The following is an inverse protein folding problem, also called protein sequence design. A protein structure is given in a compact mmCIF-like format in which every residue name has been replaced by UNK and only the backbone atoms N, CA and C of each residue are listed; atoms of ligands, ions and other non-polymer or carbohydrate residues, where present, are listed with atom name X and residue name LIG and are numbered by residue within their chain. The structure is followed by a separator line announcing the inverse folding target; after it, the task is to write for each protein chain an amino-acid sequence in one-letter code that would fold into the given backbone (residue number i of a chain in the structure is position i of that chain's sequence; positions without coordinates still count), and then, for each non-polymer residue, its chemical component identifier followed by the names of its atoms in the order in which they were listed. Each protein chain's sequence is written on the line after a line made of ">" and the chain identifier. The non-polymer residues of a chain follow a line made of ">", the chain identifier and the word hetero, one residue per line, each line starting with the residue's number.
data_IF_801825030991
#
_entry.id   IF_801825030991
#
_cell.length_a   1.000
_cell.length_b   1.000
_cell.length_c   1.000
_cell.angle_alpha   90.00
_cell.angle_beta   90.00
_cell.angle_gamma   90.00
#
_symmetry.space_group_name_H-M   'P 1'
#
loop_
_entity.id
_entity.type
_entity.pdbx_description
1 polymer ?
#
# COMPACT_ATOMS: atom_id res chain seq x y z
N UNK A 1 22.38 5.00 15.59
CA UNK A 1 22.23 5.99 15.00
C UNK A 1 21.68 5.34 13.67
N UNK A 2 22.57 4.73 13.07
CA UNK A 2 22.44 3.66 11.59
C UNK A 2 21.30 2.98 11.50
N UNK A 3 21.77 2.03 12.86
CA UNK A 3 21.41 0.70 13.05
C UNK A 3 19.49 1.10 13.07
N UNK A 4 19.09 1.77 14.36
CA UNK A 4 17.75 2.37 14.48
C UNK A 4 17.12 2.98 13.24
N UNK A 5 17.50 3.88 12.05
CA UNK A 5 16.90 3.95 11.35
C UNK A 5 16.56 2.87 10.63
N UNK A 6 17.21 2.35 9.92
CA UNK A 6 17.46 0.79 8.82
C UNK A 6 16.16 -0.20 9.78
N UNK A 7 16.07 -0.26 11.18
CA UNK A 7 15.18 -0.65 11.78
C UNK A 7 13.54 -0.53 11.31
N UNK A 8 13.57 1.08 11.29
CA UNK A 8 12.49 1.53 11.08
C UNK A 8 12.22 1.74 9.45
N UNK A 9 12.98 1.96 8.68
CA UNK A 9 13.07 1.51 7.70
C UNK A 9 12.21 0.18 7.43
N UNK A 10 12.86 -0.70 7.80
CA UNK A 10 12.33 -1.90 7.56
C UNK A 10 11.05 -2.39 8.23
N UNK A 11 10.84 -1.85 9.14
CA UNK A 11 9.32 -1.53 9.38
C UNK A 11 8.35 -0.89 8.80
N UNK A 12 8.75 -0.07 8.35
CA UNK A 12 7.67 0.93 7.37
C UNK A 12 7.74 0.12 5.90
N UNK A 13 8.70 -0.22 5.64
CA UNK A 13 8.55 -1.18 4.18
C UNK A 13 7.78 -2.10 4.74
N UNK A 14 8.13 -3.05 5.40
CA UNK A 14 7.13 -3.92 5.56
C UNK A 14 5.72 -3.43 5.87
N UNK A 15 5.13 -2.28 6.26
CA UNK A 15 3.88 -2.08 6.65
C UNK A 15 3.00 -1.45 5.08
N UNK A 16 4.23 -1.47 4.37
CA UNK A 16 3.74 -0.66 2.80
C UNK A 16 3.29 -1.73 1.97
N UNK A 17 4.25 -2.98 2.30
CA UNK A 17 3.93 -4.03 1.52
C UNK A 17 3.04 -4.91 1.62
N UNK A 18 3.13 -4.92 3.29
CA UNK A 18 1.54 -5.69 3.38
C UNK A 18 0.37 -4.60 2.88
N UNK A 19 0.19 -3.50 3.51
CA UNK A 19 -1.07 -2.69 2.59
C UNK A 19 -0.87 -3.21 0.90
N UNK A 20 0.06 -2.72 0.24
CA UNK A 20 -0.54 -3.19 -0.69
C UNK A 20 -0.78 -4.32 -1.26
N UNK A 21 -0.42 -5.55 -0.89
CA UNK A 21 -0.74 -6.95 -0.41
C UNK A 21 -2.21 -6.93 -0.47
N UNK A 22 -2.58 -6.42 0.67
CA UNK A 22 -4.27 -6.48 1.31
C UNK A 22 -5.04 -5.69 -0.29
N UNK A 23 -4.27 -4.54 -0.79
CA UNK A 23 -5.51 -4.04 -1.60
C UNK A 23 -5.64 -4.96 -2.82
N UNK A 24 -4.36 -5.80 -3.31
CA UNK A 24 -4.34 -6.27 -4.83
C UNK A 24 -5.55 -7.68 -4.17
N UNK A 25 -5.00 -7.54 -2.91
CA UNK A 25 -6.45 -9.23 -2.56
C UNK A 25 -7.42 -8.87 -2.53
N UNK A 26 -7.72 -7.66 -1.98
CA UNK A 26 -9.31 -7.77 -1.95
C UNK A 26 -10.05 -6.78 -3.06
N UNK A 27 -9.15 -6.40 -4.29
CA UNK A 27 -9.87 -5.82 -5.24
C UNK A 27 -9.84 -6.78 -6.34
N UNK A 28 -8.62 -7.70 -6.38
CA UNK A 28 -8.16 -8.91 -7.38
C UNK A 28 -9.60 -9.97 -7.09
N UNK A 29 -9.51 -10.58 -5.71
CA UNK A 29 -10.64 -11.50 -5.06
C UNK A 29 -11.85 -10.59 -5.78
N UNK A 30 -12.31 -9.52 -5.52
CA UNK A 30 -13.82 -9.07 -5.88
C UNK A 30 -14.18 -8.98 -6.95
N UNK A 31 -12.96 -8.58 -7.64
CA UNK A 31 -13.20 -9.01 -9.37
C UNK A 31 -13.50 -10.42 -9.70
N UNK A 32 -12.51 -11.39 -9.36
CA UNK A 32 -13.07 -12.88 -9.42
C UNK A 32 -14.13 -12.91 -9.30
N UNK A 33 -14.57 -12.79 -8.07
CA UNK A 33 -16.15 -13.43 -7.67
C UNK A 33 -17.31 -12.71 -8.52
N UNK A 34 -16.62 -11.19 -9.16
CA UNK A 34 -17.71 -10.43 -9.72
C UNK A 34 -17.85 -11.31 -11.24
N UNK A 35 -16.91 -11.48 -11.61
CA UNK A 35 -16.69 -12.42 -13.51
C UNK A 35 -17.11 -13.78 -13.00
N UNK A 36 -16.92 -14.49 -11.82
CA UNK A 36 -17.70 -15.53 -11.35
C UNK A 36 -19.10 -15.82 -11.53
N UNK A 37 -19.72 -14.87 -11.10
CA UNK A 37 -21.12 -15.09 -11.25
C UNK A 37 -21.89 -13.42 -11.98
N UNK A 38 -21.09 -12.84 -12.75
CA UNK A 38 -22.10 -12.03 -13.84
C UNK A 38 -21.34 -12.60 -15.14
N UNK A 39 -20.19 -13.21 -15.57
CA UNK A 39 -19.71 -13.88 -16.83
C UNK A 39 -19.19 -12.30 -17.13
N UNK A 40 -18.95 -10.88 -16.93
CA UNK A 40 -18.97 -10.28 -17.22
C UNK A 40 -17.28 -9.14 -16.90
N UNK A 41 -16.66 -9.05 -17.78
CA UNK A 41 -15.27 -8.71 -18.24
C UNK A 41 -14.91 -7.52 -18.15
N UNK A 42 -16.33 -6.50 -18.39
CA UNK A 42 -16.51 -4.57 -18.70
C UNK A 42 -15.34 -4.16 -17.58
N UNK A 43 -16.00 -4.58 -16.36
CA UNK A 43 -15.57 -4.32 -14.88
C UNK A 43 -14.00 -4.27 -14.62
N UNK A 44 -13.70 -5.02 -15.65
CA UNK A 44 -11.85 -5.58 -14.83
C UNK A 44 -10.82 -3.93 -14.72
N UNK A 45 -11.29 -3.30 -16.16
CA UNK A 45 -10.61 -2.03 -15.91
C UNK A 45 -10.35 -1.38 -15.08
N UNK A 46 -11.71 -1.21 -14.55
CA UNK A 46 -12.30 -0.25 -13.12
C UNK A 46 -11.54 -0.51 -11.74
N UNK A 47 -11.77 -1.92 -11.49
CA UNK A 47 -11.32 -2.61 -10.85
C UNK A 47 -9.57 -2.60 -10.70
N UNK A 48 -8.98 -2.51 -11.47
CA UNK A 48 -7.39 -2.62 -11.63
C UNK A 48 -7.36 -1.10 -11.68
N UNK A 49 -7.91 -0.06 -12.21
CA UNK A 49 -7.43 0.60 -11.72
C UNK A 49 -7.93 1.62 -10.69
N UNK A 50 -8.75 0.85 -9.92
CA UNK A 50 -8.85 1.33 -8.49
C UNK A 50 -7.51 0.51 -7.21
N UNK A 51 -7.48 -0.45 -7.86
CA UNK A 51 -6.87 -1.01 -6.74
C UNK A 51 -5.29 -0.49 -7.05
N UNK A 52 -4.80 -0.40 -8.28
CA UNK A 52 -3.48 0.69 -8.67
C UNK A 52 -3.68 2.22 -7.40
N UNK A 53 -5.07 2.92 -7.89
CA UNK A 53 -4.93 4.66 -7.24
C UNK A 53 -4.96 3.90 -5.41
N UNK A 54 -5.86 2.98 -5.17
CA UNK A 54 -5.78 2.56 -3.49
C UNK A 54 -3.99 2.12 -3.53
N UNK A 55 -3.28 1.49 -4.04
CA UNK A 55 -1.41 1.38 -3.54
C UNK A 55 -1.04 2.38 -4.06
N UNK A 56 -1.05 3.72 -4.77
CA UNK A 56 -0.23 5.06 -4.57
C UNK A 56 -0.77 5.54 -3.36
N UNK A 57 -2.08 5.72 -3.33
CA UNK A 57 -2.46 6.49 -2.19
C UNK A 57 -1.27 5.93 -0.58
N UNK A 58 -1.79 4.57 -0.56
CA UNK A 58 -0.98 3.64 0.71
C UNK A 58 0.69 4.20 0.56
N UNK A 59 1.11 4.17 -0.71
CA UNK A 59 2.59 4.47 -1.34
C UNK A 59 2.47 5.69 -0.74
N UNK A 60 2.13 6.91 -0.96
CA UNK A 60 1.92 8.17 -0.66
C UNK A 60 2.01 8.76 0.97
N UNK A 61 0.74 8.03 1.84
CA UNK A 61 0.77 7.78 3.13
C UNK A 61 1.60 7.16 4.24
N UNK A 62 2.38 6.53 3.60
CA UNK A 62 3.50 5.93 4.82
C UNK A 62 4.90 6.60 4.14
N UNK A 63 5.29 7.26 2.56
CA UNK A 63 6.08 8.45 2.51
C UNK A 63 5.92 9.17 3.63
N UNK A 64 5.08 10.08 3.49
CA UNK A 64 4.37 11.13 4.53
C UNK A 64 5.25 10.54 5.99
N UNK A 65 5.15 8.85 6.58
CA UNK A 65 4.67 8.63 7.75
C UNK A 65 6.20 8.42 8.05
N UNK A 66 7.02 8.44 6.97
CA UNK A 66 8.36 8.26 7.15
C UNK A 66 9.39 9.46 6.82
N UNK A 67 9.05 10.14 6.02
CA UNK A 67 9.42 11.81 6.65
C UNK A 67 9.33 12.14 7.69
N UNK A 68 8.01 11.94 8.43
CA UNK A 68 7.57 12.68 9.75
C UNK A 68 8.66 11.73 10.62
N UNK A 69 8.71 10.54 11.13
CA UNK A 69 9.35 9.83 11.42
C UNK A 69 11.29 9.86 11.73
N UNK A 70 11.41 10.29 10.58
CA UNK A 70 13.08 11.28 10.16
C UNK A 70 13.15 12.69 10.82
N UNK A 71 11.91 13.57 10.36
CA UNK A 71 12.22 14.79 11.11
C UNK A 71 12.06 14.77 12.65
N UNK A 72 11.35 13.62 13.35
CA UNK A 72 11.50 13.85 14.83
C UNK A 72 12.58 12.81 15.19
N UNK A 73 12.98 12.54 14.99
CA UNK A 73 14.84 11.71 15.03
C UNK A 73 15.83 12.72 15.11
N UNK A 74 15.44 13.55 13.76
CA UNK A 74 16.56 14.90 13.46
C UNK A 74 16.20 15.75 14.62
N UNK A 75 14.94 16.20 15.40
CA UNK A 75 14.70 16.70 16.69
C UNK A 75 14.94 16.53 17.93
N UNK A 76 15.29 15.03 17.88
CA UNK A 76 15.97 15.01 19.15
C UNK A 76 16.84 14.37 19.57
N UNK A 77 18.02 14.72 18.62
CA UNK A 77 19.32 15.05 18.68
C UNK A 77 19.67 16.48 18.86
#
# INVERSE_FOLDING_TARGET
>A
MAKEVGILLAHLTARIYTGISMVILIVYTSLAIYEHFTGDDRWTVYFLMLGFGLSILFFLAAGRTLRKAIKDMERKM
#
